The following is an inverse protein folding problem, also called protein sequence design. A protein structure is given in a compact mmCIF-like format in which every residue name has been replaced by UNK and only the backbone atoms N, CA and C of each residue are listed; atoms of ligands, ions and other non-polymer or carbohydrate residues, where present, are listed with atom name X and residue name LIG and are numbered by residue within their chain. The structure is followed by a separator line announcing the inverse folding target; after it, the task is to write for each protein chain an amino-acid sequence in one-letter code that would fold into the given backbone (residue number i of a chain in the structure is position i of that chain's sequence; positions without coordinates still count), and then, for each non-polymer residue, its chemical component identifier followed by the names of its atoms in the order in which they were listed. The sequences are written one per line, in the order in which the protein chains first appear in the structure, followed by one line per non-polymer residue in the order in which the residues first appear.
data_IF_923752655620
#
_entry.id   IF_923752655620
#
_cell.length_a   1.000
_cell.length_b   1.000
_cell.length_c   1.000
_cell.angle_alpha   90.00
_cell.angle_beta   90.00
_cell.angle_gamma   90.00
#
_symmetry.space_group_name_H-M   'P 1'
#
loop_
_entity.id
_entity.type
_entity.pdbx_description
1 polymer ?
#
# COMPACT_ATOMS: atom_id res chain seq x y z
N UNK A 1 -12.93 -9.07 -20.63
CA UNK A 1 -12.55 -8.64 -19.79
C UNK A 1 -10.60 -8.20 -20.13
N UNK A 2 -10.09 -7.14 -19.88
CA UNK A 2 -8.83 -7.35 -20.43
C UNK A 2 -7.83 -8.19 -19.28
N UNK A 3 -7.19 -8.97 -20.54
CA UNK A 3 -6.06 -9.97 -19.66
C UNK A 3 -5.72 -8.90 -18.83
N UNK A 4 -4.78 -10.12 -17.42
CA UNK A 4 -4.29 -9.95 -16.45
C UNK A 4 -3.33 -10.78 -16.09
N UNK A 5 -1.94 -9.80 -15.70
CA UNK A 5 -0.89 -10.61 -15.18
C UNK A 5 -0.60 -9.88 -13.84
N UNK A 6 0.68 -10.48 -12.96
CA UNK A 6 1.12 -10.40 -12.13
C UNK A 6 2.52 -10.83 -12.71
N UNK A 7 3.48 -9.56 -12.19
CA UNK A 7 5.51 -10.04 -12.12
C UNK A 7 5.82 -9.80 -11.20
N UNK A 8 6.15 -10.85 -10.42
CA UNK A 8 6.87 -10.62 -8.71
C UNK A 8 8.17 -10.40 -9.11
N UNK A 9 8.76 -9.81 -8.17
CA UNK A 9 10.54 -9.74 -7.97
C UNK A 9 10.70 -9.95 -6.60
N UNK A 10 11.62 -10.93 -6.98
CA UNK A 10 12.09 -11.36 -5.53
C UNK A 10 13.01 -9.98 -5.18
N UNK A 11 13.17 -9.73 -4.03
CA UNK A 11 14.71 -8.52 -3.90
C UNK A 11 15.85 -9.22 -2.71
N UNK A 12 16.08 -8.23 -1.86
CA UNK A 12 16.78 -8.48 -0.55
C UNK A 12 16.13 -7.87 0.45
N UNK A 13 15.05 -7.10 0.40
CA UNK A 13 14.03 -6.52 2.02
C UNK A 13 13.39 -4.95 1.32
N UNK A 14 12.87 -4.57 2.08
CA UNK A 14 12.13 -3.02 2.57
C UNK A 14 12.83 -2.37 1.27
N UNK A 15 14.28 -2.04 1.48
CA UNK A 15 15.30 -0.92 1.22
C UNK A 15 15.77 -1.17 -0.42
N UNK A 16 15.68 -3.09 -0.28
CA UNK A 16 15.99 -3.37 -1.90
C UNK A 16 14.29 -3.03 -2.88
N UNK A 17 13.42 -3.02 -2.18
CA UNK A 17 12.07 -3.19 -2.55
C UNK A 17 11.76 -1.30 -3.07
N UNK A 18 12.75 -0.33 -1.84
CA UNK A 18 12.42 0.96 -2.22
C UNK A 18 13.26 1.47 -3.58
N UNK A 19 14.41 0.88 -3.68
CA UNK A 19 15.19 1.33 -4.94
C UNK A 19 14.83 0.48 -6.32
N UNK A 20 14.14 -0.79 -6.39
CA UNK A 20 13.42 -0.84 -6.98
C UNK A 20 12.28 -0.31 -7.86
N UNK A 21 11.73 0.20 -6.84
CA UNK A 21 10.47 1.62 -6.83
C UNK A 21 11.40 2.65 -8.07
N UNK A 22 11.74 3.49 -7.21
CA UNK A 22 12.39 4.27 -7.40
C UNK A 22 13.50 4.65 -9.06
N UNK A 23 14.17 3.18 -9.27
CA UNK A 23 15.19 3.05 -10.26
C UNK A 23 14.25 2.94 -11.46
N UNK A 24 13.58 1.73 -11.26
CA UNK A 24 12.79 1.10 -12.33
C UNK A 24 10.82 1.28 -12.43
N UNK A 25 10.43 0.43 -11.21
CA UNK A 25 9.01 0.91 -11.62
C UNK A 25 8.08 2.31 -12.15
N UNK A 26 8.43 3.14 -11.48
CA UNK A 26 7.80 4.83 -11.58
C UNK A 26 8.02 4.73 -12.77
N UNK A 27 9.67 4.66 -13.55
CA UNK A 27 9.60 5.06 -14.98
C UNK A 27 8.36 4.00 -16.10
N UNK A 28 8.91 2.58 -15.57
CA UNK A 28 7.91 1.76 -16.15
C UNK A 28 6.37 1.70 -16.05
N UNK A 29 5.76 2.59 -15.01
CA UNK A 29 4.53 2.31 -15.42
C UNK A 29 4.10 3.59 -15.84
N UNK A 30 4.91 4.61 -16.49
CA UNK A 30 4.46 5.82 -17.15
C UNK A 30 4.62 5.44 -18.51
N UNK A 31 5.40 4.20 -19.18
CA UNK A 31 6.23 4.33 -20.02
C UNK A 31 5.37 2.81 -20.69
N UNK A 32 4.65 2.65 -19.56
CA UNK A 32 3.28 1.10 -20.15
C UNK A 32 2.38 1.75 -20.40
N UNK A 33 1.90 2.74 -19.65
CA UNK A 33 0.60 3.40 -19.54
C UNK A 33 0.73 4.54 -20.99
N UNK A 34 2.04 4.43 -21.60
CA UNK A 34 1.53 5.73 -22.66
C UNK A 34 1.53 4.62 -24.17
N UNK A 35 1.55 3.10 -23.30
CA UNK A 35 1.04 2.23 -24.92
C UNK A 35 -0.39 1.85 -25.02
N UNK A 36 -0.72 1.94 -26.28
CA UNK A 36 -2.51 0.88 -26.04
C UNK A 36 -2.25 -0.19 -25.85
N UNK A 37 -1.21 -0.65 -25.47
CA UNK A 37 -1.62 -2.38 -24.79
C UNK A 37 -1.90 -2.12 -23.54
N UNK A 38 -1.69 -1.35 -22.85
CA UNK A 38 -1.57 -1.22 -21.11
C UNK A 38 -2.67 -0.54 -20.89
N UNK A 39 -3.92 -0.74 -20.29
CA UNK A 39 -5.07 -0.62 -19.27
C UNK A 39 -4.17 0.15 -18.18
N UNK A 40 -3.95 -0.72 -17.24
CA UNK A 40 -3.52 -0.80 -15.97
C UNK A 40 -2.27 -0.94 -15.23
N UNK A 41 -1.26 -0.25 -14.99
CA UNK A 41 -0.28 -0.59 -14.37
C UNK A 41 -0.55 -0.01 -12.95
N UNK A 42 0.16 -0.31 -11.74
CA UNK A 42 -0.01 -0.94 -10.65
C UNK A 42 1.16 -1.99 -9.47
N UNK A 43 1.15 -1.33 -8.70
CA UNK A 43 2.59 -2.08 -7.74
C UNK A 43 2.45 -1.95 -6.59
N UNK A 44 2.74 -3.14 -6.05
CA UNK A 44 3.14 -3.29 -4.46
C UNK A 44 4.00 -3.73 -3.46
N UNK A 45 4.44 -2.85 -3.08
CA UNK A 45 5.63 -3.66 -2.06
C UNK A 45 5.97 -4.50 -1.03
N UNK A 46 6.14 -6.07 -0.87
CA UNK A 46 5.65 -6.52 0.07
C UNK A 46 7.20 -7.04 1.14
N UNK A 47 8.42 -6.22 1.39
CA UNK A 47 9.41 -6.50 2.02
C UNK A 47 9.85 -5.86 3.29
N UNK A 48 8.60 -5.11 4.00
CA UNK A 48 8.24 -4.66 5.12
C UNK A 48 7.23 -5.90 5.82
N UNK A 49 6.78 -6.55 4.98
CA UNK A 49 5.90 -8.12 5.66
C UNK A 49 7.62 -8.86 6.18
N UNK A 50 6.77 -9.33 7.73
CA UNK A 50 8.24 -10.44 7.99
C UNK A 50 7.79 -11.69 7.89
N UNK A 51 6.61 -11.95 7.33
CA UNK A 51 6.24 -13.00 6.72
C UNK A 51 6.79 -14.15 5.17
N UNK A 52 7.95 -12.27 4.67
CA UNK A 52 8.40 -12.21 3.54
C UNK A 52 9.76 -12.17 3.53
N UNK A 53 10.43 -12.73 4.44
CA UNK A 53 11.91 -12.93 4.47
C UNK A 53 12.88 -13.13 3.14
N UNK A 54 13.41 -11.86 2.78
CA UNK A 54 13.96 -11.25 1.56
C UNK A 54 12.97 -9.76 0.61
N UNK A 55 11.48 -10.17 0.93
CA UNK A 55 11.01 -8.77 0.18
C UNK A 55 10.83 -9.56 -1.30
N UNK A 56 9.80 -8.73 -1.62
CA UNK A 56 9.07 -8.41 -2.84
C UNK A 56 8.56 -7.30 -3.36
N UNK A 57 8.48 -6.96 -4.71
CA UNK A 57 8.03 -6.13 -5.60
C UNK A 57 7.07 -7.11 -6.72
N UNK A 58 5.77 -6.40 -6.60
CA UNK A 58 4.45 -6.71 -7.66
C UNK A 58 4.64 -5.94 -9.00
N UNK A 59 4.18 -6.28 -9.37
CA UNK A 59 4.18 -5.25 -10.99
C UNK A 59 2.63 -6.19 -11.57
N UNK A 60 1.59 -5.40 -11.58
CA UNK A 60 0.19 -5.63 -11.96
C UNK A 60 -0.02 -5.08 -13.30
N UNK A 61 -0.43 -5.82 -13.85
CA UNK A 61 -0.49 -5.35 -15.41
C UNK A 61 -1.89 -5.93 -15.68
N UNK A 62 -2.57 -5.02 -16.64
CA UNK A 62 -3.91 -5.19 -17.37
C UNK A 62 -3.99 -4.66 -18.33
N UNK A 63 -4.52 -5.33 -19.58
CA UNK A 63 -4.28 -5.09 -20.94
C UNK A 63 -4.05 -5.69 -21.84
N UNK A 64 -3.08 -5.76 -23.31
CA UNK A 64 -2.47 -6.53 -23.80
C UNK A 64 -1.15 -7.51 -23.13
N UNK A 65 -1.41 -8.21 -22.16
CA UNK A 65 -0.39 -8.62 -21.44
C UNK A 65 0.95 -9.76 -21.93
N UNK A 66 0.71 -10.41 -23.11
CA UNK A 66 1.50 -11.23 -23.53
C UNK A 66 2.50 -10.02 -24.36
N UNK A 67 2.13 -8.46 -24.69
CA UNK A 67 2.80 -7.68 -25.66
C UNK A 67 3.74 -6.87 -24.47
N UNK A 68 3.00 -6.78 -23.23
CA UNK A 68 3.59 -5.86 -22.36
C UNK A 68 4.65 -6.72 -21.85
N UNK A 69 4.42 -8.12 -21.37
CA UNK A 69 5.31 -9.26 -20.87
C UNK A 69 6.73 -9.07 -21.94
N UNK A 70 6.13 -9.34 -23.60
CA UNK A 70 7.23 -9.34 -24.31
C UNK A 70 7.77 -8.22 -24.51
N UNK A 71 7.93 -6.94 -24.14
CA UNK A 71 7.96 -5.55 -24.34
C UNK A 71 9.14 -5.48 -23.31
N UNK A 72 8.77 -5.88 -22.28
CA UNK A 72 9.50 -5.38 -20.66
C UNK A 72 10.30 -6.89 -20.13
N UNK A 73 10.49 -8.15 -20.65
CA UNK A 73 11.31 -9.06 -20.36
C UNK A 73 12.96 -9.09 -20.16
N UNK A 74 13.16 -8.47 -21.16
CA UNK A 74 14.57 -8.10 -21.46
C UNK A 74 15.06 -6.98 -20.31
N UNK A 75 13.97 -6.09 -20.47
CA UNK A 75 14.66 -5.33 -19.39
C UNK A 75 14.52 -5.76 -18.06
N UNK A 76 13.30 -6.72 -17.51
CA UNK A 76 13.53 -7.55 -16.31
C UNK A 76 14.42 -8.05 -15.94
N UNK A 77 15.34 -8.97 -17.33
CA UNK A 77 16.33 -9.54 -16.97
C UNK A 77 17.50 -8.92 -16.59
N UNK A 78 17.98 -7.80 -17.21
CA UNK A 78 18.92 -6.50 -16.42
C UNK A 78 18.82 -6.13 -15.60
N UNK A 79 17.65 -6.02 -14.82
CA UNK A 79 16.95 -5.91 -13.25
C UNK A 79 18.03 -6.87 -12.61
N UNK A 80 17.71 -7.97 -13.03
CA UNK A 80 18.33 -9.16 -12.12
C UNK A 80 19.94 -9.05 -12.44
N UNK A 81 20.67 -9.02 -13.36
CA UNK A 81 22.46 -8.88 -13.68
C UNK A 81 22.66 -7.81 -12.96
N UNK A 82 22.17 -6.36 -13.00
CA UNK A 82 22.53 -5.50 -12.25
C UNK A 82 22.06 -5.61 -10.74
N UNK A 83 21.36 -6.94 -10.33
CA UNK A 83 21.41 -6.96 -8.86
C UNK A 83 20.01 -6.10 -8.13
N UNK A 84 19.28 -5.68 -9.05
CA UNK A 84 17.95 -4.70 -8.21
C UNK A 84 16.81 -5.89 -7.51
N UNK A 85 17.25 -6.99 -8.31
CA UNK A 85 16.12 -8.18 -7.66
C UNK A 85 16.87 -9.40 -8.20
N UNK A 86 16.37 -10.11 -7.12
CA UNK A 86 17.17 -11.63 -7.12
C UNK A 86 16.55 -12.13 -8.13
N UNK A 87 14.99 -12.09 -9.00
CA UNK A 87 14.44 -13.35 -9.98
C UNK A 87 13.46 -12.38 -10.29
N UNK A 88 12.71 -12.62 -10.98
CA UNK A 88 11.59 -12.37 -11.82
C UNK A 88 10.83 -13.24 -12.25
N UNK A 89 9.40 -13.75 -11.90
CA UNK A 89 8.27 -14.37 -12.51
C UNK A 89 7.04 -14.08 -12.89
N UNK A 90 6.67 -14.46 -14.19
CA UNK A 90 5.30 -14.34 -14.13
C UNK A 90 4.36 -14.64 -13.29
N UNK A 91 3.17 -14.11 -12.19
CA UNK A 91 2.24 -15.23 -12.40
C UNK A 91 0.78 -15.00 -12.46
N UNK A 92 -0.40 -15.30 -11.94
CA UNK A 92 -1.67 -15.21 -12.07
C UNK A 92 -2.32 -14.30 -11.56
N UNK A 93 -2.95 -13.50 -11.48
CA UNK A 93 -3.48 -12.36 -10.64
C UNK A 93 -3.69 -12.86 -9.83
N UNK A 94 -4.00 -11.61 -8.06
CA UNK A 94 -4.84 -12.04 -7.11
C UNK A 94 -6.30 -12.74 -7.50
N UNK A 95 -6.49 -13.29 -6.66
CA UNK A 95 -8.45 -13.78 -6.39
C UNK A 95 -8.40 -13.52 -4.89
N UNK A 96 -9.04 -12.35 -4.42
CA UNK A 96 -9.64 -12.39 -3.17
C UNK A 96 -11.15 -12.31 -3.10
N UNK A 97 -12.02 -12.82 -4.09
CA UNK A 97 -12.60 -13.31 -4.24
C UNK A 97 -13.78 -13.77 -3.06
N UNK A 98 -13.34 -14.81 -2.22
CA UNK A 98 -13.70 -15.63 -1.13
C UNK A 98 -13.33 -14.80 0.17
N UNK A 99 -12.81 -13.53 0.15
CA UNK A 99 -12.60 -12.55 0.87
C UNK A 99 -13.39 -11.26 1.36
N UNK A 100 -13.47 -10.73 0.07
CA UNK A 100 -14.63 -9.29 -0.30
C UNK A 100 -15.93 -9.28 -1.32
N UNK A 101 -16.01 -10.89 -1.78
CA UNK A 101 -16.94 -11.61 -2.49
C UNK A 101 -16.74 -10.34 -4.20
N UNK A 102 -17.67 -10.83 -4.95
CA UNK A 102 -16.99 -10.53 -6.65
C UNK A 102 -16.97 -8.96 -6.80
N UNK A 103 -17.85 -8.06 -6.02
CA UNK A 103 -17.98 -6.85 -6.58
C UNK A 103 -16.67 -5.91 -5.32
N UNK A 104 -16.64 -6.46 -4.13
CA UNK A 104 -15.50 -5.79 -3.11
C UNK A 104 -13.88 -6.03 -3.69
N UNK A 105 -13.75 -7.61 -4.52
CA UNK A 105 -12.76 -7.81 -5.23
C UNK A 105 -12.35 -6.95 -6.40
N UNK A 106 -13.29 -6.16 -6.78
CA UNK A 106 -13.18 -5.29 -8.12
C UNK A 106 -12.72 -3.77 -7.92
N UNK A 107 -13.46 -3.70 -6.22
CA UNK A 107 -13.09 -2.60 -6.17
C UNK A 107 -11.88 -2.11 -5.48
N UNK A 108 -11.48 -3.58 -4.90
CA UNK A 108 -9.89 -3.68 -4.36
C UNK A 108 -8.82 -3.36 -5.51
N UNK A 109 -9.11 -3.96 -6.80
CA UNK A 109 -8.26 -3.87 -7.58
C UNK A 109 -8.66 -2.26 -8.30
N UNK A 110 -9.51 -1.54 -8.41
CA UNK A 110 -9.91 -0.27 -8.55
C UNK A 110 -8.94 0.62 -7.96
N UNK A 111 -9.34 0.32 -6.03
CA UNK A 111 -8.32 1.37 -5.36
C UNK A 111 -6.74 1.19 -5.09
N UNK A 112 -6.75 -0.30 -5.76
CA UNK A 112 -4.86 -0.53 -5.64
C UNK A 112 -4.61 0.73 -6.62
N UNK A 113 -4.79 0.23 -8.49
CA UNK A 113 -4.50 1.05 -9.01
C UNK A 113 -4.63 2.63 -8.96
N UNK A 114 -5.90 2.92 -8.17
CA UNK A 114 -5.49 4.29 -7.56
C UNK A 114 -4.50 4.76 -6.75
N UNK A 115 -4.88 3.75 -5.82
CA UNK A 115 -3.28 4.03 -4.78
C UNK A 115 -1.50 4.14 -5.68
N UNK A 116 -1.56 3.23 -6.23
CA UNK A 116 -0.31 3.32 -6.76
C UNK A 116 -0.45 4.88 -7.84
N UNK A 117 -1.51 5.46 -8.46
CA UNK A 117 -1.28 6.69 -9.01
C UNK A 117 -0.74 7.77 -8.19
N UNK A 118 -1.24 7.51 -6.93
CA UNK A 118 -0.61 8.39 -5.45
C UNK A 118 0.95 8.38 -4.94
N UNK A 119 1.13 7.05 -5.88
CA UNK A 119 2.73 6.72 -5.52
C UNK A 119 3.78 7.88 -5.42
N UNK A 120 3.36 8.39 -7.36
CA UNK A 120 4.45 8.83 -7.75
C UNK A 120 4.86 10.35 -6.76
N UNK A 121 4.08 11.17 -6.84
CA UNK A 121 4.25 12.15 -5.54
C UNK A 121 5.09 12.26 -4.60
N UNK A 122 4.59 10.73 -3.98
CA UNK A 122 5.43 10.25 -2.64
C UNK A 122 6.85 10.51 -2.59
N UNK A 123 7.30 9.20 -3.77
CA UNK A 123 8.55 9.08 -4.09
C UNK A 123 9.63 10.44 -4.63
N UNK A 124 8.61 11.08 -5.46
CA UNK A 124 9.26 12.21 -6.21
C UNK A 124 10.23 13.69 -4.51
N UNK A 125 8.25 14.08 -3.87
CA UNK A 125 8.81 14.83 -3.15
C UNK A 125 9.35 14.25 -1.56
N UNK A 126 9.59 12.70 -1.27
CA UNK A 126 10.47 12.41 -0.13
C UNK A 126 11.66 12.18 -0.80
N UNK A 127 12.79 12.25 -0.13
CA UNK A 127 13.92 11.32 -0.18
C UNK A 127 14.15 10.19 0.32
N UNK A 128 13.35 9.95 1.72
CA UNK A 128 13.17 9.10 3.03
C UNK A 128 11.86 9.04 3.43
N UNK A 129 11.10 8.11 2.68
CA UNK A 129 9.78 7.93 3.02
C UNK A 129 9.61 8.09 4.56
N UNK A 130 10.63 7.84 5.56
CA UNK A 130 10.22 7.39 6.80
C UNK A 130 10.04 9.17 7.71
N UNK A 131 10.58 9.59 7.20
CA UNK A 131 10.22 11.01 6.93
C UNK A 131 8.12 11.47 6.97
N UNK A 132 8.21 10.83 6.45
CA UNK A 132 6.45 10.82 6.95
C UNK A 132 5.99 9.47 7.84
N UNK A 133 6.05 10.00 9.17
CA UNK A 133 6.25 9.01 9.95
C UNK A 133 4.45 8.62 9.86
N UNK A 134 4.03 7.55 9.88
CA UNK A 134 2.45 7.35 10.69
C UNK A 134 1.68 8.40 11.35
N UNK A 135 2.19 8.39 12.78
CA UNK A 135 1.83 9.95 13.33
C UNK A 135 3.15 10.16 13.52
N UNK A 136 3.10 11.65 13.50
CA UNK A 136 4.33 12.28 13.84
C UNK A 136 3.94 13.79 15.35
N UNK A 137 4.22 13.30 16.16
CA UNK A 137 3.80 14.65 17.16
C UNK A 137 4.40 15.88 17.19
N UNK A 138 4.83 16.46 16.62
CA UNK A 138 6.08 17.50 16.85
C UNK A 138 5.86 18.30 17.68
N UNK A 139 6.08 17.69 19.10
CA UNK A 139 5.19 18.49 20.64
C UNK A 139 5.49 19.40 20.75
N UNK A 140 6.63 20.01 20.32
CA UNK A 140 6.83 21.08 20.44
C UNK A 140 5.40 22.69 19.72
N UNK A 141 5.28 22.18 18.90
CA UNK A 141 4.51 22.96 17.54
C UNK A 141 3.02 23.05 17.41
N UNK A 142 2.08 21.69 18.14
CA UNK A 142 1.12 21.69 18.33
C UNK A 142 0.54 20.53 19.17
N UNK A 143 -0.82 21.36 19.21
CA UNK A 143 -1.97 19.66 20.07
C UNK A 143 -2.31 18.58 19.53
N UNK A 144 -2.36 18.94 17.86
CA UNK A 144 -2.93 17.61 17.50
C UNK A 144 -1.52 17.13 16.90
N UNK A 145 -0.95 15.67 17.01
CA UNK A 145 -0.07 15.07 15.82
C UNK A 145 -0.63 15.10 14.13
N UNK A 146 0.43 15.27 13.45
CA UNK A 146 0.06 15.29 12.20
C UNK A 146 0.59 14.17 11.69
N UNK A 147 1.01 13.42 10.54
CA UNK A 147 1.50 12.38 10.01
C UNK A 147 0.57 11.93 8.47
N UNK A 148 1.04 10.85 8.16
CA UNK A 148 0.76 9.82 6.99
C UNK A 148 -1.19 9.98 7.50
N UNK A 149 -1.73 10.02 8.23
CA UNK A 149 -3.14 10.03 8.42
C UNK A 149 -3.73 10.73 8.06
N UNK A 150 -2.81 12.40 7.88
CA UNK A 150 -3.59 13.59 7.14
C UNK A 150 -3.51 13.40 6.07
N UNK A 151 -2.86 12.36 5.06
CA UNK A 151 -3.43 12.26 3.82
C UNK A 151 -4.41 11.59 3.23
N UNK A 152 -5.12 10.61 4.22
CA UNK A 152 -6.05 10.05 4.06
C UNK A 152 -7.22 10.71 4.69
N UNK A 153 -7.26 11.57 5.75
CA UNK A 153 -8.30 12.65 5.96
C UNK A 153 -8.44 13.65 4.96
N UNK A 154 -7.65 14.13 4.23
CA UNK A 154 -7.95 14.62 2.57
C UNK A 154 -8.31 14.18 1.98
N UNK A 155 -7.89 12.88 1.26
CA UNK A 155 -8.86 12.11 0.83
C UNK A 155 -9.90 11.72 1.11
N UNK A 156 -10.33 11.71 2.00
CA UNK A 156 -12.00 11.59 2.60
C UNK A 156 -12.37 12.64 2.77
N UNK A 157 -12.04 13.98 2.89
CA UNK A 157 -12.59 14.87 2.71
C UNK A 157 -12.70 15.70 1.31
N UNK A 158 -11.80 15.29 0.44
CA UNK A 158 -12.53 14.81 -1.29
C UNK A 158 -13.37 14.37 -1.51
N UNK A 159 -14.03 13.32 -1.10
CA UNK A 159 -14.87 12.36 -1.11
C UNK A 159 -16.44 12.80 -0.07
N UNK A 160 -16.23 14.10 0.41
CA UNK A 160 -17.19 14.80 1.04
C UNK A 160 -17.76 13.79 2.11
N UNK A 161 -16.86 12.49 2.86
CA UNK A 161 -17.36 11.86 3.99
C UNK A 161 -17.46 12.40 5.40
N UNK A 162 -18.82 12.43 5.99
CA UNK A 162 -18.56 12.71 7.41
C UNK A 162 -17.90 12.30 7.97
N UNK A 163 -17.48 12.76 9.23
CA UNK A 163 -16.20 12.46 10.48
C UNK A 163 -16.71 10.88 10.91
N UNK A 164 -17.77 10.29 11.09
CA UNK A 164 -18.73 9.29 11.33
C UNK A 164 -18.29 8.31 10.32
N UNK A 165 -18.79 8.93 9.22
CA UNK A 165 -17.85 7.47 7.93
C UNK A 165 -16.72 7.33 8.02
N UNK A 166 -15.58 8.50 7.89
CA UNK A 166 -14.48 8.27 8.21
C UNK A 166 -13.86 7.38 9.21
N UNK A 167 -14.43 7.58 10.59
CA UNK A 167 -14.58 6.82 11.96
C UNK A 167 -14.85 5.08 11.41
N UNK A 168 -15.84 5.09 10.52
CA UNK A 168 -15.89 3.56 10.21
C UNK A 168 -15.01 2.62 8.98
N UNK A 169 -14.04 3.50 8.27
CA UNK A 169 -13.67 3.31 7.18
C UNK A 169 -12.40 2.79 7.96
N UNK A 170 -12.08 4.05 8.79
CA UNK A 170 -10.61 3.66 10.17
C UNK A 170 -10.65 2.85 10.71
N UNK A 171 -11.75 2.42 11.28
CA UNK A 171 -11.96 0.99 12.46
C UNK A 171 -11.83 -0.01 11.61
N UNK A 172 -12.00 -0.05 9.92
CA UNK A 172 -12.68 -1.27 8.86
C UNK A 172 -11.05 -1.78 8.72
N UNK A 173 -10.32 -0.54 8.70
CA UNK A 173 -8.73 -0.65 8.61
C UNK A 173 -7.85 -1.15 9.55
N UNK A 174 -8.14 -0.48 10.74
CA UNK A 174 -7.85 -1.10 12.31
C UNK A 174 -7.92 -2.57 12.30
N UNK A 175 -9.28 -3.09 12.19
CA UNK A 175 -9.64 -4.36 12.00
C UNK A 175 -9.20 -5.62 11.23
N UNK A 176 -9.21 -4.82 10.19
CA UNK A 176 -8.34 -5.69 9.17
C UNK A 176 -6.43 -6.13 9.50
N UNK A 177 -5.85 -4.47 9.99
CA UNK A 177 -4.26 -4.83 10.49
C UNK A 177 -4.65 -5.86 11.93
N UNK A 178 -5.52 -5.46 12.80
CA UNK A 178 -5.54 -6.49 14.02
C UNK A 178 -5.66 -8.17 13.50
N UNK A 179 -6.53 -8.14 12.84
CA UNK A 179 -6.52 -9.79 12.37
C UNK A 179 -5.33 -10.45 11.82
N UNK A 180 -4.87 -9.10 10.69
CA UNK A 180 -3.38 -9.54 9.92
C UNK A 180 -2.54 -9.69 11.01
N UNK A 181 -2.14 -9.02 12.29
CA UNK A 181 -1.39 -9.26 13.01
C UNK A 181 -1.76 -10.50 13.77
N UNK A 182 -3.27 -10.86 14.62
CA UNK A 182 -2.91 -11.62 15.20
C UNK A 182 -3.05 -13.05 14.35
N UNK A 183 -2.82 -12.88 12.79
CA UNK A 183 -3.23 -14.39 12.20
C UNK A 183 -1.46 -15.10 12.34
N UNK A 184 -0.18 -13.79 12.61
CA UNK A 184 1.26 -14.05 13.03
C UNK A 184 1.08 -14.29 14.37
N UNK A 185 0.94 -13.17 15.19
CA UNK A 185 1.08 -13.68 16.61
C UNK A 185 -0.45 -12.86 17.61
N UNK A 186 -1.10 -13.97 17.76
CA UNK A 186 -2.56 -13.35 18.52
C UNK A 186 -1.86 -12.57 19.71
N UNK A 187 -0.83 -12.72 20.38
CA UNK A 187 -0.53 -11.92 21.96
C UNK A 187 -0.19 -10.51 21.66
N UNK A 188 0.60 -10.35 20.46
CA UNK A 188 0.67 -8.92 20.20
C UNK A 188 -0.81 -8.11 19.76
N UNK A 189 -1.44 -8.89 18.97
CA UNK A 189 -2.85 -8.31 18.61
C UNK A 189 -3.82 -8.15 19.58
N UNK A 190 -3.75 -9.26 20.34
CA UNK A 190 -4.47 -9.04 22.07
C UNK A 190 -3.78 -7.60 23.03
N UNK A 191 -2.26 -7.41 23.18
CA UNK A 191 -1.95 -6.50 23.41
C UNK A 191 -2.18 -5.08 23.07
N UNK A 192 -2.51 -5.09 21.49
CA UNK A 192 -2.83 -3.78 20.92
C UNK A 192 -4.02 -3.48 20.79
N UNK A 193 -5.11 -4.57 20.74
CA UNK A 193 -6.38 -4.69 21.16
C UNK A 193 -6.85 -3.52 23.03
N UNK A 194 -5.61 -3.66 23.54
CA UNK A 194 -5.95 -3.32 25.08
C UNK A 194 -5.24 -1.78 25.41
N UNK A 195 -4.64 -1.82 24.47
CA UNK A 195 -4.15 -0.47 24.81
C UNK A 195 -4.45 0.51 23.88
N UNK A 196 -5.52 0.10 22.59
CA UNK A 196 -6.42 1.23 21.79
C UNK A 196 -7.81 1.32 22.76
N UNK A 197 -8.48 0.25 23.72
CA UNK A 197 -9.12 0.15 24.54
C UNK A 197 -8.62 1.48 25.73
N UNK A 198 -7.53 1.42 26.17
CA UNK A 198 -6.91 2.22 26.88
C UNK A 198 -7.45 3.70 26.33
N UNK A 199 -6.33 3.99 25.17
CA UNK A 199 -7.14 5.31 24.22
C UNK A 199 -8.10 5.67 23.90
N UNK A 200 -9.46 4.89 23.98
CA UNK A 200 -10.74 5.21 24.03
C UNK A 200 -11.02 5.60 25.14
N UNK A 201 -10.82 4.87 26.08
CA UNK A 201 -11.36 5.74 27.57
C UNK A 201 -10.35 6.94 27.99
N UNK A 202 -9.45 6.78 27.60
CA UNK A 202 -8.64 8.66 28.08
C UNK A 202 -9.92 9.71 26.79
N UNK A 203 -9.37 9.60 25.72
CA UNK A 203 -10.63 9.93 24.34
C UNK A 203 -12.14 10.29 25.18
N UNK A 204 -12.55 9.43 25.66
CA UNK A 204 -13.76 9.17 26.39
C UNK A 204 -13.63 10.80 27.37
N UNK A 205 -12.51 10.74 28.38
CA UNK A 205 -12.73 11.40 29.65
C UNK A 205 -12.22 12.97 28.93
N UNK A 206 -11.59 12.95 27.78
CA UNK A 206 -11.28 14.12 27.11
C UNK A 206 -12.27 14.83 26.46
N UNK A 207 -13.27 14.10 25.84
CA UNK A 207 -14.39 14.82 25.48
C UNK A 207 -15.63 15.16 26.49
N UNK A 208 -15.69 14.20 27.59
CA UNK A 208 -16.28 14.56 28.57
C UNK A 208 -15.72 16.25 29.25
N UNK A 209 -14.65 16.29 29.49
CA UNK A 209 -14.30 17.40 30.09
C UNK A 209 -14.28 18.83 29.11
N UNK A 210 -14.26 18.53 27.69
CA UNK A 210 -14.86 19.73 26.93
C UNK A 210 -16.05 20.40 26.84
N UNK A 211 -17.25 19.33 27.59
CA UNK A 211 -18.74 20.04 27.89
C UNK A 211 -18.83 20.80 29.21
N UNK A 212 -17.41 20.67 29.74
CA UNK A 212 -17.68 21.68 31.47
C UNK A 212 -17.26 23.20 30.94
#
# INVERSE_FOLDING_TARGET
MADATVVEFDTAGAAADERLVREYLLSARDRLLSTDACERCGFLRYGHDPGRPGGQVRLHLRGEVDLLVAAERDRWDELVEEGLAHSWREVGPDDDTETFGPRGDALVDDLQFLATAMARPLYEEYADLTDLAPVDTYPDDGPVPAGWWTLLHFVSNHRALTAREEVDASFQAVRNRLLSLGARDPTQAERKIESLQDDLDDLRAEIESTRE
#
